data_IF_777653829284
#
_entry.id   IF_777653829284
#
_cell.length_a   1.000
_cell.length_b   1.000
_cell.length_c   1.000
_cell.angle_alpha   90.00
_cell.angle_beta   90.00
_cell.angle_gamma   90.00
#
_symmetry.space_group_name_H-M   'P 1'
#
loop_
_entity.id
_entity.type
_entity.pdbx_description
1 polymer ?
#
# COMPACT_ATOMS: atom_id res chain seq x y z
N UNK A 1 7.40 -11.70 -7.70
CA UNK A 1 7.18 -10.14 -6.66
C UNK A 1 7.97 -8.94 -7.35
N UNK A 2 9.46 -9.34 -7.48
CA UNK A 2 10.43 -7.99 -7.97
C UNK A 2 9.98 -7.41 -9.68
N UNK A 3 9.08 -8.25 -9.97
CA UNK A 3 8.48 -7.65 -11.68
C UNK A 3 7.58 -6.92 -11.45
N UNK A 4 6.42 -7.56 -10.13
CA UNK A 4 5.72 -6.33 -9.65
C UNK A 4 5.69 -4.88 -9.11
N UNK A 5 7.06 -5.24 -8.22
CA UNK A 5 7.63 -3.58 -7.88
C UNK A 5 8.08 -3.12 -8.94
N UNK A 6 8.81 -3.63 -9.94
CA UNK A 6 9.27 -2.60 -10.94
C UNK A 6 8.65 -1.71 -11.91
N UNK A 7 7.08 -2.98 -11.95
CA UNK A 7 6.01 -2.08 -12.57
C UNK A 7 5.36 -1.11 -11.65
N UNK A 8 5.18 -1.38 -10.31
CA UNK A 8 4.31 -0.33 -9.60
C UNK A 8 5.70 0.89 -9.85
N UNK A 9 6.67 0.93 -9.32
CA UNK A 9 7.79 1.79 -9.48
C UNK A 9 7.54 2.46 -10.52
N UNK A 10 7.75 2.56 -12.21
CA UNK A 10 7.27 2.59 -13.02
C UNK A 10 6.02 3.27 -13.04
N UNK A 11 4.88 2.93 -12.72
CA UNK A 11 3.61 3.39 -12.52
C UNK A 11 3.19 4.18 -11.69
N UNK A 12 3.47 4.17 -10.64
CA UNK A 12 3.31 5.32 -9.86
C UNK A 12 4.37 6.05 -9.51
N UNK A 13 5.29 6.06 -10.52
CA UNK A 13 6.47 6.86 -9.89
C UNK A 13 7.64 6.85 -8.58
N UNK A 14 7.37 5.43 -8.05
CA UNK A 14 7.55 5.93 -6.60
C UNK A 14 9.37 5.49 -6.67
N UNK A 15 9.80 6.44 -6.14
CA UNK A 15 11.24 5.89 -6.18
C UNK A 15 11.66 5.11 -4.63
N UNK A 16 13.28 4.41 -4.92
CA UNK A 16 13.76 3.49 -4.43
C UNK A 16 12.77 2.46 -3.97
N UNK A 17 11.77 2.11 -4.51
CA UNK A 17 10.58 0.93 -4.18
C UNK A 17 11.27 -0.15 -3.91
N UNK A 18 11.31 -1.09 -3.04
CA UNK A 18 12.02 -2.38 -2.42
C UNK A 18 10.98 -3.13 -1.96
N UNK A 19 10.80 -4.28 -1.67
CA UNK A 19 10.56 -5.12 -0.92
C UNK A 19 11.46 -5.33 0.55
N UNK A 20 10.92 -4.99 1.65
CA UNK A 20 12.32 -4.52 2.88
C UNK A 20 11.45 -6.04 3.82
N UNK A 21 10.61 -6.89 3.68
CA UNK A 21 9.83 -8.03 4.12
C UNK A 21 8.82 -8.87 4.02
N UNK A 22 8.43 -9.43 5.33
CA UNK A 22 6.93 -10.10 5.32
C UNK A 22 6.29 -9.73 6.65
N UNK A 23 4.89 -9.38 6.71
CA UNK A 23 4.38 -9.76 8.00
C UNK A 23 3.03 -10.60 8.00
N UNK A 24 3.26 -11.42 8.57
CA UNK A 24 2.16 -12.18 8.70
C UNK A 24 2.14 -13.25 7.07
N UNK A 25 3.23 -13.05 6.52
CA UNK A 25 3.14 -13.82 5.19
C UNK A 25 2.64 -12.84 3.96
N UNK A 26 2.29 -11.56 4.33
CA UNK A 26 1.90 -10.40 3.46
C UNK A 26 3.41 -9.63 3.07
N UNK A 27 3.99 -9.14 1.76
CA UNK A 27 5.11 -8.22 1.24
C UNK A 27 4.73 -6.63 2.31
N UNK A 28 5.79 -6.17 3.04
CA UNK A 28 6.09 -5.46 2.90
C UNK A 28 7.10 -3.98 2.35
N UNK A 29 6.20 -3.50 1.76
CA UNK A 29 6.82 -2.42 0.72
C UNK A 29 7.56 -1.30 1.50
N UNK A 30 8.80 -0.91 0.68
CA UNK A 30 9.23 0.36 1.38
C UNK A 30 9.66 1.69 0.18
N UNK A 31 8.78 2.81 -0.10
CA UNK A 31 9.64 4.02 -1.25
C UNK A 31 9.90 5.14 -0.14
N UNK A 32 10.67 5.93 -1.05
CA UNK A 32 10.94 7.41 -0.47
C UNK A 32 9.70 8.14 -0.40
N UNK A 33 9.61 9.05 0.56
CA UNK A 33 8.48 10.11 0.78
C UNK A 33 8.80 11.38 0.08
N UNK A 34 7.71 11.57 -0.73
CA UNK A 34 7.89 12.61 -1.72
C UNK A 34 6.95 13.61 -1.06
N UNK A 35 7.16 15.16 -1.18
CA UNK A 35 6.13 15.82 -0.66
C UNK A 35 5.03 16.07 -1.48
N UNK A 36 4.78 15.57 -2.51
CA UNK A 36 3.75 16.06 -3.72
C UNK A 36 2.88 14.73 -3.30
N UNK A 37 2.88 13.76 -2.24
CA UNK A 37 2.03 12.15 -2.25
C UNK A 37 0.61 12.95 -1.57
N UNK A 38 -0.24 12.83 -2.29
CA UNK A 38 -1.72 12.88 -1.73
C UNK A 38 -2.13 12.52 -0.59
N UNK A 39 -1.46 11.25 0.41
CA UNK A 39 -1.69 10.67 1.39
C UNK A 39 -0.97 11.67 2.29
N UNK A 40 -0.45 12.74 2.52
CA UNK A 40 0.52 13.59 2.98
C UNK A 40 -0.47 14.60 3.69
N UNK A 41 -1.26 14.77 2.85
CA UNK A 41 -2.88 16.24 2.85
C UNK A 41 -3.60 15.43 3.77
N UNK A 42 -3.38 14.24 3.95
CA UNK A 42 -5.10 13.25 4.49
C UNK A 42 -5.02 13.28 6.02
N UNK A 43 -5.71 13.11 6.78
CA UNK A 43 -6.00 13.32 8.36
C UNK A 43 -5.91 11.57 8.25
N UNK A 44 -5.81 11.19 9.53
CA UNK A 44 -5.54 9.70 10.33
C UNK A 44 -6.53 8.93 9.79
N UNK A 45 -7.53 9.09 9.85
CA UNK A 45 -9.23 8.46 9.83
C UNK A 45 -9.12 8.61 8.47
N UNK A 46 -8.97 9.21 7.43
CA UNK A 46 -9.50 9.11 5.80
C UNK A 46 -8.35 8.23 5.45
N UNK A 47 -7.02 8.14 5.98
CA UNK A 47 -6.01 7.09 5.86
C UNK A 47 -6.87 5.58 6.15
N UNK A 48 -7.27 5.47 7.70
CA UNK A 48 -7.22 4.69 8.13
C UNK A 48 -8.95 4.21 6.94
N UNK A 49 -9.83 4.43 6.73
CA UNK A 49 -10.72 4.57 5.95
C UNK A 49 -10.80 4.05 4.48
N UNK A 50 -9.75 4.78 4.08
CA UNK A 50 -9.33 4.18 2.46
C UNK A 50 -8.81 3.05 2.69
N UNK A 51 -7.39 2.05 3.89
CA UNK A 51 -7.03 0.91 3.81
C UNK A 51 -8.64 0.24 4.08
N UNK A 52 -9.11 0.31 4.75
CA UNK A 52 -10.63 -0.43 4.62
C UNK A 52 -11.25 -1.13 3.75
N UNK A 53 -11.54 0.33 2.81
CA UNK A 53 -12.24 0.09 1.65
C UNK A 53 -10.61 -1.11 0.67
N UNK A 54 -9.60 -0.41 0.78
CA UNK A 54 -8.53 -1.55 -0.32
C UNK A 54 -8.44 -2.95 -0.02
N UNK A 55 -8.80 -3.29 1.35
CA UNK A 55 -8.97 -4.39 2.05
C UNK A 55 -9.93 -5.52 1.46
N UNK A 56 -11.26 -4.67 1.68
CA UNK A 56 -12.49 -4.69 1.41
C UNK A 56 -13.04 -5.53 -0.22
N UNK A 57 -12.10 -4.39 -0.85
CA UNK A 57 -12.13 -4.54 -2.58
C UNK A 57 -11.09 -5.30 -2.87
N UNK A 58 -9.70 -5.82 -2.17
CA UNK A 58 -9.23 -6.87 -2.97
C UNK A 58 -9.94 -8.27 -2.05
N UNK A 59 -10.28 -8.58 -1.21
CA UNK A 59 -10.84 -9.48 -1.08
C UNK A 59 -12.48 -10.19 -1.47
N UNK A 60 -12.93 -9.08 -1.89
CA UNK A 60 -13.88 -9.17 -3.34
C UNK A 60 -13.46 -9.86 -4.50
N UNK A 61 -12.35 -9.58 -5.10
CA UNK A 61 -11.49 -9.57 -6.26
C UNK A 61 -10.89 -10.93 -5.90
N UNK A 62 -10.55 -11.22 -4.50
CA UNK A 62 -10.13 -12.76 -4.67
C UNK A 62 -11.08 -13.72 -4.93
N UNK A 63 -12.43 -13.34 -4.38
CA UNK A 63 -13.29 -14.33 -3.91
C UNK A 63 -13.38 -14.64 -2.55
N UNK A 64 -12.39 -14.20 -1.89
CA UNK A 64 -12.13 -14.48 -0.22
C UNK A 64 -13.26 -13.64 0.49
N UNK A 65 -13.72 -12.65 0.16
CA UNK A 65 -15.16 -11.72 1.15
C UNK A 65 -13.83 -10.88 1.65
N UNK A 66 -14.44 -11.13 3.44
CA UNK A 66 -13.84 -9.95 4.20
C UNK A 66 -12.01 -11.30 4.33
N UNK A 67 -11.54 -11.65 4.15
CA UNK A 67 -10.88 -12.45 5.00
C UNK A 67 -9.18 -11.44 5.19
N UNK A 68 -9.13 -10.12 4.28
CA UNK A 68 -7.98 -9.40 4.52
C UNK A 68 -8.16 -8.22 5.72
N UNK A 69 -9.63 -8.44 6.59
CA UNK A 69 -9.53 -7.19 7.36
C UNK A 69 -8.86 -7.21 8.05
N UNK A 70 -8.26 -5.74 8.52
CA UNK A 70 -6.86 -5.26 9.23
C UNK A 70 -5.77 -6.39 9.02
N UNK A 71 -5.46 -6.65 7.76
CA UNK A 71 -4.22 -6.98 7.34
C UNK A 71 -3.07 -6.15 6.84
N UNK A 72 -3.66 -5.01 6.34
CA UNK A 72 -3.05 -4.20 5.25
C UNK A 72 -2.92 -3.26 6.90
N UNK A 73 -1.41 -2.26 6.42
CA UNK A 73 -0.91 -1.52 7.24
C UNK A 73 0.13 -0.40 6.83
N UNK A 74 -0.08 1.08 6.90
CA UNK A 74 0.85 2.32 6.29
C UNK A 74 1.26 2.89 7.31
N UNK A 75 2.27 2.99 7.41
CA UNK A 75 3.63 4.27 8.40
C UNK A 75 4.25 4.76 7.39
N UNK A 76 4.35 5.84 8.30
CA UNK A 76 4.64 7.40 7.15
C UNK A 76 5.81 7.66 8.14
N UNK A 77 6.74 7.34 7.48
CA UNK A 77 8.36 8.36 8.57
C UNK A 77 8.81 9.22 7.91
N UNK A 78 9.71 9.92 8.39
CA UNK A 78 10.71 11.11 7.79
C UNK A 78 10.29 11.06 6.47
N UNK A 79 11.49 9.88 6.05
CA UNK A 79 12.02 10.19 4.71
C UNK A 79 11.15 8.87 3.63
N UNK A 80 10.68 7.81 4.53
CA UNK A 80 10.05 6.62 3.87
C UNK A 80 8.67 6.64 4.39
N UNK A 81 7.73 5.66 2.71
CA UNK A 81 6.55 4.98 3.83
C UNK A 81 6.52 3.61 3.32
N UNK A 82 6.32 3.50 4.64
CA UNK A 82 6.06 1.76 4.54
C UNK A 82 4.49 1.25 4.06
N UNK A 83 4.37 0.62 3.73
CA UNK A 83 2.89 -0.71 3.63
C UNK A 83 3.09 -2.14 3.81
N UNK A 84 1.98 -2.56 4.13
CA UNK A 84 2.15 -3.71 4.17
C UNK A 84 0.80 -4.41 3.75
N UNK A 85 0.48 -5.11 3.31
CA UNK A 85 -0.46 -6.13 2.51
C UNK A 85 -0.71 -7.23 1.59
N UNK A 86 -1.67 -7.80 1.63
CA UNK A 86 -1.55 -8.44 -0.16
C UNK A 86 -1.57 -7.94 -0.99
N UNK A 87 -0.92 -8.11 -2.33
CA UNK A 87 -0.39 -7.38 -3.37
C UNK A 87 -1.33 -6.92 -3.84
N UNK A 88 -2.59 -7.26 -4.16
CA UNK A 88 -4.03 -6.94 -4.71
C UNK A 88 -4.56 -5.25 -3.49
N UNK A 89 -4.15 -5.48 -2.21
CA UNK A 89 -4.85 -4.65 -1.63
C UNK A 89 -3.60 -3.59 -1.62
N UNK A 90 -2.50 -3.30 -1.71
CA UNK A 90 -0.98 -2.74 -1.98
C UNK A 90 -1.40 -1.78 -3.09
N UNK A 91 -1.50 -2.50 -4.28
CA UNK A 91 -1.80 -2.04 -5.79
C UNK A 91 -3.05 -0.83 -5.24
N UNK A 92 -3.98 -1.44 -5.01
CA UNK A 92 -5.37 -0.43 -4.53
C UNK A 92 -5.00 0.74 -3.99
N UNK A 93 -3.93 0.49 -2.88
CA UNK A 93 -3.81 1.66 -1.97
C UNK A 93 -2.71 2.59 -2.33
N UNK A 94 -1.98 2.16 -3.65
CA UNK A 94 -0.85 2.84 -4.08
C UNK A 94 -2.29 3.50 -5.30
N UNK A 95 -2.51 2.79 -5.69
CA UNK A 95 -3.64 3.73 -6.60
C UNK A 95 -4.37 4.99 -5.84
N UNK A 96 -4.72 4.66 -4.83
CA UNK A 96 -5.57 5.57 -3.55
C UNK A 96 -4.99 7.13 -3.38
N UNK A 97 -3.32 6.58 -3.00
CA UNK A 97 -2.57 7.48 -2.03
C UNK A 97 -1.91 8.41 -2.68
N UNK A 98 -1.30 7.81 -4.00
CA UNK A 98 -0.21 8.15 -4.94
C UNK A 98 -1.04 8.53 -6.23
N UNK A 99 -2.38 8.29 -6.83
CA UNK A 99 -2.62 9.26 -7.77
C UNK A 99 -3.89 9.72 -7.29
#
# INVERSE_FOLDING_TARGET
MEEILEQWSKTFNLKNLKLVGYHGGYPIIQFDKEDNMKLLAMSENERKRIIRNCETHGGIELGVGWNFVRTAVLRINDDSIVMAGHEYVLRRMLEKFIL
#
